data_IF_859136300469
#
_entry.id   IF_859136300469
#
_cell.length_a   1.000
_cell.length_b   1.000
_cell.length_c   1.000
_cell.angle_alpha   90.00
_cell.angle_beta   90.00
_cell.angle_gamma   90.00
#
_symmetry.space_group_name_H-M   'P 1'
#
loop_
_entity.id
_entity.type
_entity.pdbx_description
1 polymer ?
#
# COMPACT_ATOMS: atom_id res chain seq x y z
N UNK A 1 9.50 1.19 5.04
CA UNK A 1 7.51 0.47 5.36
C UNK A 1 7.11 0.13 4.49
N UNK A 2 7.84 1.18 4.06
CA UNK A 2 6.98 1.21 2.15
C UNK A 2 7.47 0.23 1.20
N UNK A 3 8.90 0.10 1.65
CA UNK A 3 10.00 -0.60 0.75
C UNK A 3 9.49 -1.79 0.64
N UNK A 4 8.89 -2.43 1.27
CA UNK A 4 8.11 -4.16 1.10
C UNK A 4 7.26 -3.78 0.48
N UNK A 5 6.01 -3.11 0.56
CA UNK A 5 5.07 -2.89 -0.08
C UNK A 5 5.45 -2.28 -1.71
N UNK A 6 6.28 -1.40 -1.58
CA UNK A 6 6.60 -1.11 -2.83
C UNK A 6 7.44 -2.31 -3.66
N UNK A 7 8.60 -3.11 -3.56
CA UNK A 7 8.66 -4.43 -4.11
C UNK A 7 7.91 -5.37 -4.36
N UNK A 8 6.67 -5.74 -3.70
CA UNK A 8 5.80 -6.70 -3.98
C UNK A 8 4.73 -6.07 -5.27
N UNK A 9 4.95 -4.21 -4.92
CA UNK A 9 4.21 -4.12 -6.52
C UNK A 9 5.30 -4.09 -7.78
N UNK A 10 6.40 -3.61 -7.88
CA UNK A 10 7.17 -3.76 -8.33
C UNK A 10 7.73 -5.22 -9.10
N UNK A 11 8.01 -6.40 -8.24
CA UNK A 11 7.42 -7.48 -8.94
C UNK A 11 6.38 -8.41 -9.06
N UNK A 12 5.68 -7.79 -8.92
CA UNK A 12 4.50 -7.63 -9.69
C UNK A 12 3.39 -8.87 -9.21
N UNK A 13 4.36 -9.05 -7.88
CA UNK A 13 3.61 -10.26 -6.65
C UNK A 13 2.04 -9.65 -5.72
N UNK A 14 1.50 -8.24 -6.49
CA UNK A 14 0.09 -7.61 -6.04
C UNK A 14 -0.64 -7.26 -7.14
N UNK A 15 -1.98 -8.21 -6.87
CA UNK A 15 -2.90 -8.00 -8.42
C UNK A 15 -4.02 -7.69 -7.32
N UNK A 16 -4.48 -6.02 -7.60
CA UNK A 16 -5.80 -5.54 -6.69
C UNK A 16 -6.48 -5.48 -7.55
N UNK A 17 -7.82 -6.44 -7.74
CA UNK A 17 -8.98 -6.31 -8.10
C UNK A 17 -9.63 -5.07 -8.35
N UNK A 18 -10.10 -4.59 -9.51
CA UNK A 18 -11.00 -3.65 -9.66
C UNK A 18 -12.20 -3.38 -8.95
N UNK A 19 -12.87 -4.35 -8.51
CA UNK A 19 -14.11 -4.47 -7.10
C UNK A 19 -13.54 -3.57 -6.52
N UNK A 20 -12.31 -2.72 -5.56
CA UNK A 20 -11.60 -2.50 -4.56
C UNK A 20 -11.24 -1.25 -5.16
N UNK A 21 -11.97 -0.33 -5.63
CA UNK A 21 -11.81 0.88 -6.18
C UNK A 21 -10.97 1.86 -5.02
N UNK A 22 -11.54 1.78 -3.59
CA UNK A 22 -10.95 2.77 -3.18
C UNK A 22 -10.14 2.23 -2.46
N UNK A 23 -9.25 1.01 -2.86
CA UNK A 23 -8.31 0.81 -2.16
C UNK A 23 -7.42 1.24 -3.09
N UNK A 24 -7.42 0.94 -4.84
CA UNK A 24 -6.69 1.94 -5.81
C UNK A 24 -6.70 3.09 -6.28
N UNK A 25 -7.80 3.95 -5.51
CA UNK A 25 -7.52 5.27 -5.03
C UNK A 25 -6.40 5.59 -3.95
N UNK A 26 -6.59 4.52 -2.95
CA UNK A 26 -5.86 4.67 -2.17
C UNK A 26 -4.15 4.82 -2.58
N UNK A 27 -4.00 3.36 -3.04
CA UNK A 27 -2.53 3.26 -3.57
C UNK A 27 -2.45 4.89 -4.70
N UNK A 28 -3.04 5.09 -5.51
CA UNK A 28 -3.01 5.97 -6.45
C UNK A 28 -2.92 7.51 -5.80
N UNK A 29 -3.38 7.49 -4.98
CA UNK A 29 -2.90 8.76 -3.89
C UNK A 29 -1.96 8.69 -2.62
N UNK A 30 -1.40 7.25 -2.58
CA UNK A 30 -0.52 7.24 -1.64
C UNK A 30 0.80 8.17 -2.07
N UNK A 31 0.79 8.83 -0.93
CA UNK A 31 2.13 9.82 -1.10
C UNK A 31 2.97 9.49 -0.07
N UNK A 32 4.18 9.14 0.29
CA UNK A 32 5.26 8.68 1.39
C UNK A 32 6.43 10.42 1.23
N UNK A 33 6.81 11.02 2.03
CA UNK A 33 7.21 11.72 2.63
C UNK A 33 8.37 11.00 3.81
N UNK A 34 9.60 11.78 3.36
CA UNK A 34 10.71 11.02 4.22
C UNK A 34 10.55 9.41 4.88
N UNK A 35 9.62 7.99 3.74
CA UNK A 35 9.84 6.84 4.30
C UNK A 35 8.63 6.83 5.51
N UNK A 36 8.09 8.24 5.26
CA UNK A 36 6.46 8.11 6.30
C UNK A 36 5.69 7.95 5.21
N UNK A 37 3.92 7.62 5.36
CA UNK A 37 3.27 7.39 4.97
C UNK A 37 2.37 9.05 5.25
N UNK A 38 2.12 9.86 3.92
CA UNK A 38 1.50 10.91 4.45
C UNK A 38 0.33 10.56 4.41
N UNK A 39 -0.29 10.89 5.61
CA UNK A 39 -2.00 10.58 6.19
C UNK A 39 -2.69 11.74 5.67
N UNK A 40 -2.01 12.95 5.61
CA UNK A 40 -3.14 14.36 5.22
C UNK A 40 -3.37 13.63 3.47
N UNK A 41 -2.55 13.57 2.68
CA UNK A 41 -2.38 13.48 1.09
C UNK A 41 -3.12 12.30 0.66
N UNK A 42 -2.96 11.21 1.63
CA UNK A 42 -3.23 10.02 1.14
C UNK A 42 -4.82 9.09 1.43
N UNK A 43 -5.80 9.32 0.63
CA UNK A 43 -7.22 8.92 0.73
C UNK A 43 -6.90 7.51 1.40
N UNK A 44 -8.05 7.43 2.06
CA UNK A 44 -8.32 5.67 2.69
C UNK A 44 -6.85 5.45 3.24
N UNK A 45 -5.91 5.65 3.82
CA UNK A 45 -4.75 5.67 4.67
C UNK A 45 -4.89 3.77 5.29
N UNK A 46 -6.35 4.14 6.03
CA UNK A 46 -6.67 3.11 6.83
C UNK A 46 -6.64 1.86 6.27
N UNK A 47 -7.05 1.77 4.77
CA UNK A 47 -7.03 0.52 3.73
C UNK A 47 -5.35 0.16 3.43
N UNK A 48 -4.98 1.42 3.02
CA UNK A 48 -3.28 0.77 3.14
C UNK A 48 -2.90 -0.03 3.87
N UNK A 49 -2.91 1.04 5.53
CA UNK A 49 -2.48 0.31 6.53
C UNK A 49 -2.84 -1.25 6.86
N UNK A 50 -3.86 -1.25 6.81
CA UNK A 50 -4.17 -2.41 7.05
C UNK A 50 -3.83 -3.57 5.86
N UNK A 51 -3.69 -3.11 4.47
CA UNK A 51 -3.08 -3.93 3.55
C UNK A 51 -1.41 -3.74 3.94
N UNK A 52 -0.91 -3.26 4.56
CA UNK A 52 0.28 -2.95 5.19
C UNK A 52 0.70 -4.29 6.59
N UNK A 53 -0.56 -4.02 7.37
CA UNK A 53 -0.57 -5.26 8.08
C UNK A 53 -0.78 -6.41 7.74
N UNK A 54 -1.29 -7.02 6.75
CA UNK A 54 -1.50 -7.92 6.14
C UNK A 54 -0.13 -8.56 5.33
N UNK A 55 0.48 -7.68 4.96
CA UNK A 55 1.46 -7.94 4.12
C UNK A 55 2.80 -8.15 5.15
N UNK A 56 2.87 -7.60 6.16
CA UNK A 56 3.64 -7.65 7.22
C UNK A 56 3.77 -9.05 7.85
N UNK A 57 2.50 -9.43 8.05
CA UNK A 57 2.62 -10.93 7.62
C UNK A 57 2.85 -12.00 6.96
N UNK A 58 3.55 -11.59 5.88
CA UNK A 58 3.99 -12.25 4.85
C UNK A 58 5.28 -11.59 4.72
N UNK A 59 6.35 -12.93 5.70
CA UNK A 59 7.98 -12.34 5.36
C UNK A 59 8.12 -12.68 3.65
N UNK A 60 8.04 -11.78 2.95
CA UNK A 60 8.78 -12.00 1.37
C UNK A 60 10.43 -12.24 1.94
N UNK A 61 10.75 -13.51 2.15
CA UNK A 61 12.00 -14.01 2.48
C UNK A 61 13.26 -13.55 1.29
#
# INVERSE_FOLDING_TARGET
MLSHLYMTINKEYLTIPEKYDKLIVAFRTAQAKEYSLDKEQTSYNDLLDGLRLSLKGYSLG
#
